data_IF_383269410746
#
_entry.id   IF_383269410746
#
_cell.length_a   1.000
_cell.length_b   1.000
_cell.length_c   1.000
_cell.angle_alpha   90.00
_cell.angle_beta   90.00
_cell.angle_gamma   90.00
#
_symmetry.space_group_name_H-M   'P 1'
#
loop_
_entity.id
_entity.type
_entity.pdbx_description
1 polymer ?
#
# COMPACT_ATOMS: atom_id res chain seq x y z
N UNK A 1 12.86 -14.53 4.77
CA UNK A 1 13.48 -14.73 3.19
C UNK A 1 12.99 -13.27 2.71
N UNK A 2 13.42 -12.65 1.40
CA UNK A 2 13.30 -11.61 1.06
C UNK A 2 12.50 -12.51 -0.18
N UNK A 3 11.39 -12.23 -0.85
CA UNK A 3 10.47 -12.54 -1.46
C UNK A 3 10.17 -11.50 -3.00
N UNK A 4 10.76 -12.55 -4.34
CA UNK A 4 10.64 -11.66 -5.35
C UNK A 4 9.44 -11.44 -5.67
N UNK A 5 9.48 -9.90 -5.96
CA UNK A 5 7.98 -9.02 -6.00
C UNK A 5 7.83 -9.15 -7.09
N UNK A 6 6.64 -8.93 -7.53
CA UNK A 6 5.51 -9.50 -8.73
C UNK A 6 5.88 -8.56 -9.53
N UNK A 7 5.76 -9.40 -10.99
CA UNK A 7 5.90 -8.67 -12.14
C UNK A 7 5.25 -7.25 -12.46
N UNK A 8 5.77 -6.54 -13.35
CA UNK A 8 5.58 -5.17 -12.88
C UNK A 8 3.64 -5.35 -13.49
N UNK A 9 3.92 -5.99 -14.35
CA UNK A 9 2.31 -6.21 -14.87
C UNK A 9 1.06 -6.40 -13.94
N UNK A 10 1.85 -7.81 -12.86
CA UNK A 10 0.87 -8.28 -11.85
C UNK A 10 0.83 -7.26 -10.64
N UNK A 11 1.71 -6.95 -10.38
CA UNK A 11 2.03 -5.71 -9.61
C UNK A 11 0.87 -4.40 -9.55
N UNK A 12 0.73 -3.91 -10.73
CA UNK A 12 0.04 -2.83 -10.73
C UNK A 12 -1.16 -3.40 -11.06
N UNK A 13 -1.81 -4.52 -11.61
CA UNK A 13 -3.02 -4.73 -11.54
C UNK A 13 -4.03 -5.19 -9.84
N UNK A 14 -2.86 -5.60 -9.39
CA UNK A 14 -3.04 -6.18 -7.76
C UNK A 14 -3.24 -4.44 -7.28
N UNK A 15 -2.64 -3.56 -7.43
CA UNK A 15 -2.51 -2.58 -6.87
C UNK A 15 -4.03 -1.39 -7.18
N UNK A 16 -3.97 -1.50 -8.43
CA UNK A 16 -5.29 -1.33 -8.76
C UNK A 16 -6.61 -1.70 -8.17
N UNK A 17 -6.39 -2.92 -7.66
CA UNK A 17 -7.60 -3.76 -7.40
C UNK A 17 -7.61 -3.57 -6.17
N UNK A 18 -7.10 -3.25 -5.17
CA UNK A 18 -7.35 -2.93 -3.89
C UNK A 18 -6.92 -1.07 -3.45
N UNK A 19 -7.11 -0.60 -4.43
CA UNK A 19 -7.08 0.95 -4.38
C UNK A 19 -8.88 1.26 -4.91
N UNK A 20 -9.20 0.28 -5.60
CA UNK A 20 -10.64 0.43 -5.78
C UNK A 20 -11.69 -0.20 -4.85
N UNK A 21 -11.15 -1.62 -4.45
CA UNK A 21 -11.80 -2.43 -3.14
C UNK A 21 -12.60 -1.16 -2.49
N UNK A 22 -11.47 -0.19 -2.05
CA UNK A 22 -12.19 0.41 -1.05
C UNK A 22 -13.22 1.40 -1.12
N UNK A 23 -14.21 1.76 -2.66
CA UNK A 23 -15.16 2.12 -2.49
C UNK A 23 -15.70 0.93 -4.14
N UNK A 24 -15.52 0.34 -4.45
CA UNK A 24 -16.22 -1.07 -5.82
C UNK A 24 -16.14 -2.07 -4.94
N UNK A 25 -17.83 -2.92 -5.02
CA UNK A 25 -18.19 -3.86 -4.63
C UNK A 25 -17.39 -4.88 -5.58
N UNK A 26 -17.23 -4.88 -6.70
CA UNK A 26 -17.19 -5.27 -7.90
C UNK A 26 -15.66 -5.70 -7.55
N UNK A 27 -14.49 -4.65 -7.48
CA UNK A 27 -13.31 -4.99 -7.34
C UNK A 27 -12.57 -5.80 -5.52
N UNK A 28 -14.07 -5.51 -4.70
CA UNK A 28 -13.84 -6.43 -3.86
C UNK A 28 -14.37 -7.95 -4.05
N UNK A 29 -15.33 -8.09 -4.47
CA UNK A 29 -15.84 -9.27 -5.07
C UNK A 29 -14.73 -9.93 -5.74
N UNK A 30 -13.76 -9.34 -6.97
CA UNK A 30 -12.43 -9.55 -7.75
C UNK A 30 -11.24 -10.03 -6.29
N UNK A 31 -11.08 -9.10 -5.77
CA UNK A 31 -9.96 -9.53 -4.70
C UNK A 31 -10.49 -11.01 -3.30
N UNK A 32 -11.89 -11.53 -3.70
CA UNK A 32 -12.01 -12.07 -2.90
C UNK A 32 -12.38 -12.94 -3.44
N UNK A 33 -12.28 -13.78 -4.43
CA UNK A 33 -12.37 -14.78 -5.32
C UNK A 33 -10.20 -14.85 -5.59
N UNK A 34 -10.08 -13.68 -5.69
CA UNK A 34 -8.39 -14.06 -5.87
C UNK A 34 -7.79 -14.75 -4.47
N UNK A 35 -8.44 -14.48 -3.55
CA UNK A 35 -7.57 -15.23 -2.18
C UNK A 35 -8.16 -16.43 -1.82
N UNK A 36 -9.05 -16.85 -2.53
CA UNK A 36 -9.75 -18.42 -2.89
C UNK A 36 -10.67 -18.81 -4.25
N UNK A 37 -9.91 -18.94 -4.82
CA UNK A 37 -10.94 -19.19 -6.54
C UNK A 37 -11.31 -20.83 -5.94
N UNK A 38 -12.27 -21.10 -5.95
CA UNK A 38 -13.12 -22.09 -5.82
C UNK A 38 -13.78 -22.35 -6.73
N UNK A 39 -14.61 -21.29 -7.15
CA UNK A 39 -15.36 -21.11 -8.32
C UNK A 39 -15.23 -20.17 -9.06
N UNK A 40 -16.18 -20.17 -10.36
CA UNK A 40 -16.40 -19.04 -11.25
C UNK A 40 -16.41 -17.71 -10.64
N UNK A 41 -15.36 -17.04 -11.07
CA UNK A 41 -16.23 -15.44 -10.22
C UNK A 41 -17.04 -15.06 -10.70
N UNK A 42 -17.78 -13.96 -9.63
CA UNK A 42 -19.47 -13.48 -9.61
C UNK A 42 -18.63 -12.17 -11.01
N UNK A 43 -19.80 -12.35 -12.13
CA UNK A 43 -19.89 -11.75 -13.07
C UNK A 43 -19.13 -10.39 -13.33
N UNK A 44 -19.44 -9.42 -12.28
CA UNK A 44 -18.91 -8.38 -12.27
C UNK A 44 -17.62 -8.20 -11.68
N UNK A 45 -16.97 -9.30 -10.38
CA UNK A 45 -15.81 -9.80 -10.52
C UNK A 45 -14.90 -9.53 -11.32
N UNK A 46 -15.50 -10.93 -12.09
CA UNK A 46 -15.45 -11.49 -13.72
C UNK A 46 -14.48 -10.32 -14.91
N UNK A 47 -15.50 -9.18 -15.29
CA UNK A 47 -15.08 -8.01 -15.50
C UNK A 47 -13.76 -7.70 -15.06
N UNK A 48 -14.10 -7.17 -13.93
CA UNK A 48 -12.76 -6.39 -12.92
C UNK A 48 -11.97 -7.10 -13.40
N UNK A 49 -11.54 -8.59 -13.18
CA UNK A 49 -9.95 -9.28 -13.23
C UNK A 49 -9.57 -9.47 -14.91
N UNK A 50 -10.41 -9.32 -15.60
CA UNK A 50 -10.46 -9.55 -17.15
C UNK A 50 -9.98 -7.65 -17.52
N UNK A 51 -10.33 -6.71 -16.82
CA UNK A 51 -10.18 -5.39 -17.60
C UNK A 51 -8.63 -5.25 -17.28
N UNK A 52 -8.13 -5.46 -15.91
CA UNK A 52 -6.78 -5.89 -15.42
C UNK A 52 -5.55 -6.49 -16.05
N UNK A 53 -6.76 -7.38 -16.71
CA UNK A 53 -5.17 -8.19 -17.58
C UNK A 53 -5.06 -9.61 -16.56
N UNK A 54 -5.76 -9.63 -15.54
CA UNK A 54 -5.61 -11.21 -14.17
C UNK A 54 -6.01 -12.44 -14.95
N UNK A 55 -6.82 -12.39 -15.79
CA UNK A 55 -8.43 -13.45 -16.36
C UNK A 55 -8.22 -13.06 -17.66
N UNK A 56 -8.35 -14.15 -18.73
CA UNK A 56 -8.98 -14.04 -19.68
C UNK A 56 -10.56 -13.76 -19.54
N UNK A 57 -11.18 -13.09 -20.39
CA UNK A 57 -12.86 -12.57 -20.28
C UNK A 57 -13.46 -14.19 -20.33
N UNK A 58 -14.84 -14.03 -19.10
CA UNK A 58 -14.73 -15.42 -18.95
C UNK A 58 -13.81 -16.50 -18.44
N UNK A 59 -12.73 -16.23 -18.32
CA UNK A 59 -11.54 -17.09 -17.60
C UNK A 59 -11.84 -17.15 -16.06
N UNK A 60 -11.30 -18.58 -15.60
CA UNK A 60 -11.71 -19.13 -14.09
C UNK A 60 -10.35 -19.03 -13.22
N UNK A 61 -9.02 -18.83 -14.29
CA UNK A 61 -7.70 -18.68 -13.40
C UNK A 61 -7.22 -17.82 -14.05
N UNK A 62 -5.83 -17.72 -13.15
CA UNK A 62 -5.18 -16.58 -13.75
C UNK A 62 -4.69 -16.81 -14.88
N UNK A 63 -4.23 -15.65 -15.87
CA UNK A 63 -3.22 -16.01 -17.17
C UNK A 63 -2.11 -16.52 -17.01
N UNK A 64 -1.70 -17.70 -17.76
CA UNK A 64 -0.24 -18.44 -17.35
C UNK A 64 0.78 -17.61 -17.24
N UNK A 65 0.66 -16.13 -17.59
CA UNK A 65 2.28 -15.67 -17.08
C UNK A 65 2.00 -15.24 -15.91
N UNK A 66 0.63 -15.51 -15.10
CA UNK A 66 0.31 -15.09 -13.78
C UNK A 66 0.57 -16.52 -12.82
N UNK A 67 0.00 -17.32 -13.38
CA UNK A 67 0.25 -18.69 -12.77
C UNK A 67 1.35 -19.23 -11.76
N UNK A 68 2.25 -18.38 -11.84
CA UNK A 68 3.42 -18.92 -10.51
C UNK A 68 3.42 -18.18 -9.56
N UNK A 69 2.45 -17.12 -9.07
CA UNK A 69 1.98 -16.42 -8.27
C UNK A 69 1.04 -16.32 -7.54
N UNK A 70 0.11 -17.45 -8.04
CA UNK A 70 -0.77 -18.06 -7.38
C UNK A 70 -1.33 -17.66 -5.71
N UNK A 71 -0.16 -18.38 -4.87
CA UNK A 71 -0.24 -18.09 -3.96
C UNK A 71 -0.15 -16.78 -3.43
N UNK A 72 1.12 -16.23 -3.57
CA UNK A 72 1.34 -14.63 -3.50
C UNK A 72 0.38 -13.89 -3.77
N UNK A 73 -0.40 -13.74 -4.85
CA UNK A 73 -1.52 -13.14 -5.15
C UNK A 73 -3.09 -13.22 -4.00
N UNK A 74 -2.80 -14.53 -4.23
CA UNK A 74 -4.49 -14.72 -2.62
C UNK A 74 -3.98 -14.10 -1.65
N UNK A 75 -2.00 -14.37 -1.12
CA UNK A 75 -1.89 -13.62 0.51
C UNK A 75 -2.35 -12.53 0.17
N UNK A 76 -1.58 -11.98 -1.30
CA UNK A 76 -1.69 -10.20 -0.79
C UNK A 76 -3.54 -9.89 -1.20
N UNK A 77 -4.24 -10.06 -2.18
CA UNK A 77 -5.81 -9.74 -1.96
C UNK A 77 -6.08 -10.37 -0.60
N UNK A 78 -5.84 -10.91 -0.17
CA UNK A 78 -6.76 -11.13 1.28
C UNK A 78 -5.88 -10.07 2.24
N UNK A 79 -4.80 -9.88 2.01
CA UNK A 79 -4.79 -8.40 3.16
C UNK A 79 -5.14 -6.84 2.64
N UNK A 80 -5.50 -6.71 1.03
CA UNK A 80 -5.86 -5.95 0.68
C UNK A 80 -7.58 -6.05 0.56
N UNK A 81 -8.41 -6.75 0.97
CA UNK A 81 -9.64 -6.98 1.64
C UNK A 81 -9.50 -6.43 3.50
N UNK A 82 -8.87 -6.89 4.38
CA UNK A 82 -8.72 -6.24 4.90
C UNK A 82 -8.50 -4.98 4.97
N UNK A 83 -7.53 -4.29 4.26
CA UNK A 83 -7.05 -3.14 4.47
C UNK A 83 -8.77 -2.04 3.72
N UNK A 84 -9.56 -2.70 2.86
CA UNK A 84 -10.25 -2.24 2.03
C UNK A 84 -11.51 -2.25 3.21
N UNK A 85 -11.52 -3.05 3.89
CA UNK A 85 -12.97 -3.10 4.99
C UNK A 85 -12.82 -2.37 6.45
N UNK A 86 -11.13 -2.33 6.62
CA UNK A 86 -10.84 -1.00 7.36
C UNK A 86 -11.06 0.05 7.01
N UNK A 87 -10.60 0.49 6.18
CA UNK A 87 -10.94 2.26 4.93
C UNK A 87 -12.70 1.83 5.44
N UNK A 88 -13.15 1.20 4.70
CA UNK A 88 -15.01 1.42 4.85
C UNK A 88 -15.83 1.34 5.96
N UNK A 89 -15.34 1.44 7.05
CA UNK A 89 -15.46 1.11 8.46
C UNK A 89 -15.60 3.05 8.97
N UNK A 90 -14.79 3.58 8.58
CA UNK A 90 -14.88 4.91 8.88
C UNK A 90 -15.02 6.12 8.13
N UNK A 91 -15.43 7.49 7.93
CA UNK A 91 -15.87 8.39 7.14
C UNK A 91 -15.11 8.62 6.41
N UNK A 92 -15.40 8.35 4.64
CA UNK A 92 -14.48 8.40 3.37
C UNK A 92 -13.33 9.76 3.28
N UNK A 93 -13.90 10.64 3.74
CA UNK A 93 -13.76 11.70 3.21
C UNK A 93 -13.55 12.70 2.36
N UNK A 94 -12.12 13.38 1.61
CA UNK A 94 -12.22 13.65 0.15
C UNK A 94 -10.55 14.07 -0.12
N UNK A 95 -10.31 14.16 -1.16
CA UNK A 95 -9.10 14.71 -1.12
C UNK A 95 -7.69 13.74 -0.48
N UNK A 96 -7.13 14.81 0.11
CA UNK A 96 -5.49 14.11 0.95
C UNK A 96 -5.83 13.73 2.24
N UNK A 97 -7.40 14.18 2.78
CA UNK A 97 -7.92 13.51 3.23
C UNK A 97 -8.65 11.67 3.28
N UNK A 98 -8.94 11.75 2.28
CA UNK A 98 -9.28 10.09 1.72
C UNK A 98 -8.01 9.18 1.36
N UNK A 99 -7.27 10.17 0.32
CA UNK A 99 -5.99 9.51 0.28
C UNK A 99 -5.00 9.40 1.52
N UNK A 100 -4.97 9.78 2.69
CA UNK A 100 -3.91 9.50 3.53
C UNK A 100 -5.23 8.32 4.46
N UNK A 101 -6.44 8.39 4.79
CA UNK A 101 -6.82 7.21 5.34
C UNK A 101 -6.67 5.68 4.73
N UNK A 102 -7.10 5.66 3.27
CA UNK A 102 -6.74 4.68 2.54
C UNK A 102 -5.49 4.13 2.47
N UNK A 103 -4.18 5.16 2.29
CA UNK A 103 -2.26 4.96 2.85
C UNK A 103 -2.51 4.27 3.89
N UNK A 104 -3.20 4.29 5.46
CA UNK A 104 -3.03 4.30 6.62
C UNK A 104 -3.61 2.79 6.66
N UNK A 105 -4.77 2.43 6.14
CA UNK A 105 -5.27 1.35 6.02
C UNK A 105 -4.65 -0.34 5.55
N UNK A 106 -3.85 0.72 3.81
CA UNK A 106 -2.95 -0.51 3.02
C UNK A 106 -1.67 -0.55 3.98
N UNK A 107 -1.29 0.75 4.32
CA UNK A 107 0.22 0.43 5.42
C UNK A 107 0.00 -0.57 6.76
N UNK A 108 -0.91 -0.64 7.29
CA UNK A 108 -1.50 -1.51 8.13
C UNK A 108 -1.62 -2.72 7.55
N UNK A 109 -1.57 -2.72 6.07
CA UNK A 109 -1.63 -4.82 5.74
C UNK A 109 0.09 -4.97 4.97
N UNK A 110 0.64 -3.82 4.93
CA UNK A 110 2.07 -3.75 4.94
C UNK A 110 2.01 -3.74 3.03
N UNK A 111 0.82 -3.25 2.50
CA UNK A 111 0.31 -3.21 1.24
C UNK A 111 1.77 -1.48 0.89
N UNK A 112 2.82 -1.45 1.11
CA UNK A 112 3.53 -0.79 1.01
C UNK A 112 3.69 0.38 -0.53
N UNK A 113 3.62 -0.70 -1.53
CA UNK A 113 3.37 -0.15 -2.48
C UNK A 113 2.25 0.60 -3.21
N UNK A 114 0.99 -0.28 -3.04
CA UNK A 114 -0.03 0.61 -3.04
C UNK A 114 -0.49 2.32 -2.12
N UNK A 115 0.32 2.07 -0.76
CA UNK A 115 0.04 3.25 -0.04
C UNK A 115 1.09 4.45 -1.16
N UNK A 116 2.38 4.10 -1.88
CA UNK A 116 2.78 4.87 -2.99
C UNK A 116 2.44 5.10 -3.97
N UNK A 117 1.09 4.26 -4.08
CA UNK A 117 -0.10 4.85 -5.63
C UNK A 117 -0.86 5.17 -5.14
N UNK A 118 -1.71 5.18 -3.73
CA UNK A 118 -2.49 6.23 -3.46
C UNK A 118 -2.31 7.33 -3.09
N UNK A 119 -0.98 7.61 -2.25
CA UNK A 119 -0.51 9.03 -2.17
C UNK A 119 -0.05 9.86 -3.74
N UNK A 120 0.73 9.06 -4.15
CA UNK A 120 1.27 9.44 -5.50
C UNK A 120 0.41 11.01 -6.25
N UNK A 121 -1.34 10.39 -6.00
CA UNK A 121 -2.22 11.08 -6.68
C UNK A 121 -2.61 12.46 -6.13
N UNK A 122 -2.14 12.65 -5.09
CA UNK A 122 -2.44 13.44 -3.94
C UNK A 122 -1.19 14.44 -4.13
N UNK A 123 -0.62 13.81 -4.11
CA UNK A 123 1.05 14.43 -4.13
C UNK A 123 1.53 15.64 -5.41
N UNK A 124 0.79 14.33 -6.36
CA UNK A 124 1.11 15.24 -7.75
C UNK A 124 0.25 16.48 -7.77
N UNK A 125 -0.96 16.59 -7.20
CA UNK A 125 -1.47 17.84 -6.69
C UNK A 125 -1.27 18.82 -5.61
N UNK A 126 -0.41 18.49 -5.08
CA UNK A 126 -0.20 18.92 -4.14
C UNK A 126 0.97 20.20 -3.67
N UNK A 127 1.22 21.24 -2.84
CA UNK A 127 1.80 22.35 -3.29
C UNK A 127 2.41 22.42 -1.42
N UNK A 128 3.55 23.01 -1.33
CA UNK A 128 4.47 23.49 -0.26
C UNK A 128 4.25 22.65 0.69
N UNK A 129 3.91 22.90 2.42
CA UNK A 129 4.23 21.76 3.14
C UNK A 129 3.94 20.40 3.03
N UNK A 130 2.49 20.66 2.18
CA UNK A 130 1.57 19.38 2.24
C UNK A 130 2.33 18.23 1.31
N UNK A 131 2.90 19.21 0.01
CA UNK A 131 3.45 18.19 -0.85
C UNK A 131 4.71 17.44 -0.27
N UNK A 132 5.54 18.18 0.76
CA UNK A 132 6.71 17.60 1.23
C UNK A 132 6.17 16.70 2.38
N UNK A 133 4.98 17.18 3.28
CA UNK A 133 4.39 15.85 4.09
C UNK A 133 4.42 14.13 3.21
N UNK A 134 3.62 15.06 1.84
CA UNK A 134 3.11 13.43 1.39
C UNK A 134 4.26 12.65 0.70
N UNK A 135 5.22 13.53 0.33
CA UNK A 135 6.35 12.81 -0.69
C UNK A 135 7.45 12.34 0.70
N UNK A 136 6.91 12.61 1.87
CA UNK A 136 8.03 12.17 2.95
C UNK A 136 7.09 10.74 3.40
N UNK A 137 5.69 10.63 3.56
CA UNK A 137 5.00 9.15 4.02
C UNK A 137 5.26 8.59 2.58
N UNK A 138 5.58 9.02 1.20
CA UNK A 138 5.09 8.00 0.34
C UNK A 138 6.97 7.44 0.71
N UNK A 139 8.22 8.26 0.49
CA UNK A 139 9.53 7.39 0.69
C UNK A 139 9.40 6.50 1.85
N UNK A 140 8.95 6.72 3.10
CA UNK A 140 8.86 5.65 4.31
C UNK A 140 8.31 4.68 3.87
N UNK A 141 7.11 4.37 2.99
CA UNK A 141 6.39 3.47 2.29
C UNK A 141 7.43 2.87 1.54
N UNK A 142 7.81 3.07 0.58
CA UNK A 142 8.98 2.76 -0.78
C UNK A 142 9.88 1.99 0.54
N UNK A 143 10.63 2.40 1.44
CA UNK A 143 11.76 2.35 2.13
C UNK A 143 11.00 0.84 2.56
N UNK A 144 9.91 0.61 3.19
CA UNK A 144 9.78 -0.53 3.92
C UNK A 144 9.31 -1.53 2.58
N UNK A 145 8.41 -1.27 1.76
CA UNK A 145 8.64 -1.96 0.33
C UNK A 145 9.80 -2.61 -0.23
N UNK A 146 11.11 -1.62 -0.57
CA UNK A 146 12.50 -2.23 -0.42
C UNK A 146 13.08 -3.31 0.53
N UNK A 147 12.07 -3.38 1.89
CA UNK A 147 13.36 -4.21 2.83
C UNK A 147 12.20 -5.28 2.25
N UNK A 148 11.14 -5.35 2.16
CA UNK A 148 10.92 -6.50 2.13
C UNK A 148 10.81 -7.37 0.95
N UNK A 149 11.56 -6.38 -0.33
CA UNK A 149 11.98 -7.05 -1.62
C UNK A 149 13.42 -7.36 -1.73
N UNK A 150 14.40 -7.50 -0.45
CA UNK A 150 15.71 -7.28 -0.12
C UNK A 150 16.86 -6.02 -0.52
N UNK A 151 15.95 -5.38 -0.93
CA UNK A 151 16.94 -3.95 -1.13
C UNK A 151 17.20 -2.78 0.05
N UNK A 152 18.19 -2.95 1.06
CA UNK A 152 18.12 -2.64 2.04
C UNK A 152 18.70 -1.51 2.39
N UNK A 153 19.92 -1.25 0.84
CA UNK A 153 20.33 -0.22 0.49
C UNK A 153 19.11 0.95 0.09
N UNK A 154 18.43 0.61 -0.77
CA UNK A 154 17.38 1.66 -1.14
C UNK A 154 16.48 2.19 0.21
N UNK A 155 16.19 0.91 0.71
CA UNK A 155 15.63 1.10 2.04
C UNK A 155 16.30 2.62 2.85
N UNK A 156 17.47 2.24 3.20
CA UNK A 156 18.17 3.36 3.96
C UNK A 156 18.35 4.48 3.69
N UNK A 157 18.18 5.09 2.26
CA UNK A 157 18.48 6.48 1.67
C UNK A 157 16.71 6.68 1.60
N UNK A 158 15.44 6.17 1.12
CA UNK A 158 14.46 6.64 0.89
C UNK A 158 13.62 7.03 2.60
N UNK A 159 14.33 6.05 3.85
CA UNK A 159 13.92 6.00 4.71
C UNK A 159 14.53 7.51 5.86
N UNK A 160 15.85 7.53 5.30
CA UNK A 160 16.23 8.65 5.78
C UNK A 160 15.82 10.35 5.22
N UNK A 161 15.70 10.15 3.84
CA UNK A 161 15.16 10.98 3.23
C UNK A 161 13.67 11.14 3.71
N UNK A 162 12.60 10.49 3.51
CA UNK A 162 11.16 10.15 4.08
C UNK A 162 10.93 10.99 5.38
N UNK A 163 11.48 10.67 6.37
CA UNK A 163 11.74 11.28 7.62
C UNK A 163 12.20 12.66 8.14
N UNK A 164 13.41 13.04 7.00
CA UNK A 164 13.60 14.63 7.39
C UNK A 164 12.27 15.45 6.43
N UNK A 165 12.16 14.97 5.78
CA UNK A 165 10.93 15.58 4.62
C UNK A 165 9.92 15.93 5.99
N UNK A 166 9.42 14.87 6.17
CA UNK A 166 8.51 15.01 7.56
C UNK A 166 8.88 15.91 8.70
N UNK A 167 10.02 15.70 9.09
CA UNK A 167 10.70 16.65 10.10
C UNK A 167 11.03 17.87 9.49
N UNK A 168 10.69 18.57 8.54
CA UNK A 168 10.91 19.62 8.09
C UNK A 168 9.59 20.67 7.54
N UNK A 169 8.37 20.26 8.41
CA UNK A 169 7.09 20.54 8.33
C UNK A 169 5.88 20.34 9.64
N UNK A 170 5.26 21.25 10.29
CA UNK A 170 4.58 21.08 11.16
C UNK A 170 4.02 19.51 11.04
N UNK A 171 4.00 18.37 12.19
CA UNK A 171 3.24 17.46 12.24
C UNK A 171 2.08 17.67 12.02
N UNK A 172 1.21 18.40 12.42
CA UNK A 172 -0.37 18.76 12.05
C UNK A 172 -0.38 19.15 10.39
N UNK A 173 0.63 19.37 9.28
CA UNK A 173 0.28 19.58 8.05
C UNK A 173 -0.44 18.12 6.78
N UNK A 174 -0.75 17.23 7.95
CA UNK A 174 -1.58 16.28 7.23
C UNK A 174 -2.53 15.72 8.45
N UNK A 175 -3.55 16.51 8.79
CA UNK A 175 -3.97 16.67 9.67
C UNK A 175 -4.75 15.07 10.44
N UNK A 176 -5.10 14.56 9.33
CA UNK A 176 -5.55 13.36 9.56
C UNK A 176 -4.89 11.69 10.17
N UNK A 177 -3.24 11.73 9.50
CA UNK A 177 -2.18 11.05 10.31
C UNK A 177 -1.60 11.48 11.19
N UNK A 178 -1.04 10.95 12.20
CA UNK A 178 -0.23 10.86 13.79
C UNK A 178 1.38 10.83 12.70
N UNK A 179 1.65 12.02 11.91
CA UNK A 179 3.18 12.04 11.83
C UNK A 179 4.05 12.03 12.92
N UNK A 180 3.82 13.02 13.88
CA UNK A 180 4.99 12.77 15.54
C UNK A 180 5.09 11.26 15.57
N UNK A 181 3.69 10.50 15.92
CA UNK A 181 4.01 8.65 16.30
C UNK A 181 4.93 8.38 14.86
N UNK A 182 4.53 8.68 13.76
CA UNK A 182 5.51 7.91 12.38
C UNK A 182 6.92 8.51 13.02
N UNK A 183 6.93 9.45 12.37
CA UNK A 183 8.64 9.83 13.41
C UNK A 183 9.18 9.20 14.23
N UNK A 184 8.77 8.55 15.34
CA UNK A 184 8.86 8.58 16.60
C UNK A 184 8.93 6.94 16.12
N UNK A 185 8.27 5.97 15.87
CA UNK A 185 8.18 5.02 15.42
C UNK A 185 9.20 4.34 14.41
N UNK A 186 9.65 5.41 13.49
CA UNK A 186 10.75 4.80 11.94
C UNK A 186 11.81 5.71 12.71
N UNK A 187 12.06 5.79 13.60
CA UNK A 187 13.75 6.55 14.38
C UNK A 187 14.58 5.40 14.71
N UNK A 188 13.91 4.26 15.57
CA UNK A 188 14.90 3.09 15.52
C UNK A 188 15.11 2.56 14.22
N UNK A 189 14.09 1.85 13.71
CA UNK A 189 14.52 1.82 12.05
C UNK A 189 15.59 2.30 11.14
N UNK A 190 15.54 3.81 11.40
CA UNK A 190 16.73 4.53 10.87
C UNK A 190 17.72 4.33 10.89
N UNK A 191 18.03 4.38 12.80
CA UNK A 191 19.44 4.17 13.14
C UNK A 191 19.51 2.81 12.65
N UNK A 192 18.86 1.65 12.54
CA UNK A 192 19.09 0.29 12.18
C UNK A 192 19.67 0.54 11.13
N UNK A 193 18.72 0.58 10.13
CA UNK A 193 19.33 0.41 8.87
C UNK A 193 21.23 1.76 8.29
N UNK A 194 21.19 2.68 9.04
CA UNK A 194 22.22 3.46 9.16
C UNK A 194 23.29 2.60 9.63
N UNK A 195 23.01 1.75 10.45
CA UNK A 195 24.23 0.50 10.78
C UNK A 195 24.31 -0.60 10.00
N UNK A 196 23.18 -0.58 8.84
CA UNK A 196 23.26 -2.02 7.86
C UNK A 196 22.64 -3.20 8.77
N UNK A 197 21.95 -2.86 9.77
CA UNK A 197 20.79 -3.88 10.46
C UNK A 197 19.70 -3.59 9.83
N UNK A 198 18.83 -4.99 10.17
CA UNK A 198 17.26 -4.95 10.04
C UNK A 198 16.81 -5.07 11.12
N UNK A 199 15.99 -4.36 11.56
CA UNK A 199 15.13 -4.63 12.61
C UNK A 199 14.33 -5.81 12.80
N UNK A 200 14.23 -6.31 13.93
CA UNK A 200 13.66 -7.88 13.50
C UNK A 200 11.62 -7.87 14.20
N UNK A 201 11.72 -6.51 14.25
CA UNK A 201 9.99 -5.70 14.59
C UNK A 201 9.49 -5.74 13.06
N UNK A 202 8.35 -6.00 13.46
CA UNK A 202 7.14 -5.63 12.34
C UNK A 202 7.56 -4.26 11.93
N UNK A 203 7.08 -3.60 10.65
CA UNK A 203 6.79 -2.06 10.17
C UNK A 203 5.96 -2.02 10.93
N UNK A 204 6.16 -0.33 11.74
CA UNK A 204 5.09 0.41 13.07
C UNK A 204 4.29 0.77 12.01
N UNK A 205 3.07 0.78 12.87
CA UNK A 205 2.17 1.08 11.98
C UNK A 205 1.31 2.38 11.67
N UNK A 206 1.09 2.93 10.90
CA UNK A 206 0.60 4.22 10.09
C UNK A 206 -1.10 4.56 11.25
N UNK A 207 -1.29 5.29 12.53
CA UNK A 207 -1.73 5.67 12.89
C UNK A 207 -2.45 7.08 12.43
N UNK A 208 -3.89 7.00 12.38
CA UNK A 208 -4.97 8.15 12.00
C UNK A 208 -4.60 9.12 13.14
N UNK A 209 -4.86 10.76 13.40
CA UNK A 209 -4.53 11.26 14.33
C UNK A 209 -6.07 11.35 14.89
N UNK A 210 -5.76 11.07 16.45
CA UNK A 210 -7.06 11.46 17.44
C UNK A 210 -7.87 12.17 16.74
N UNK A 211 -9.03 12.20 16.96
CA UNK A 211 -9.75 13.50 16.29
C UNK A 211 -10.14 14.49 17.67
#
# INVERSE_FOLDING_TARGET
>A
MATPGFPLPLRNALAELALAACEDDAATAALGWLAAPTAAPPPAAAARLAAVHLIDPGGRALLPVHAPHTAAVAAHASRALRAAAAFRQGPAGAGVVRACRVAAALWNERLFFEVHEVLEAAWKTAAGAERQALQGVIQIAVAYHHLAHGNPRGARSLLAEGRSRLASVPTTTLPVLDVARLLAATAPWEAALARRETPAEEPPRLALAAE
#
